data_IF_111242392132
#
_entry.id   IF_111242392132
#
_cell.length_a   1.000
_cell.length_b   1.000
_cell.length_c   1.000
_cell.angle_alpha   90.00
_cell.angle_beta   90.00
_cell.angle_gamma   90.00
#
_symmetry.space_group_name_H-M   'P 1'
#
loop_
_entity.id
_entity.type
_entity.pdbx_description
1 polymer ?
#
# COMPACT_ATOMS: atom_id res chain seq x y z
N UNK A 1 6.18 -18.64 52.34
CA UNK A 1 5.30 -17.92 51.38
C UNK A 1 6.19 -17.84 50.45
N UNK A 2 5.84 -18.30 49.02
CA UNK A 2 7.16 -18.00 47.79
C UNK A 2 5.80 -16.74 47.23
N UNK A 3 6.29 -15.14 47.16
CA UNK A 3 5.41 -13.85 46.72
C UNK A 3 5.68 -14.70 45.12
N UNK A 4 4.36 -14.97 44.59
CA UNK A 4 3.84 -15.21 43.45
C UNK A 4 4.04 -13.86 42.49
N UNK A 5 4.83 -13.99 41.49
CA UNK A 5 5.60 -12.86 40.36
C UNK A 5 4.23 -12.93 39.51
N UNK A 6 3.38 -12.01 40.03
CA UNK A 6 2.29 -11.84 38.37
C UNK A 6 3.28 -11.28 37.29
N UNK A 7 3.51 -12.47 36.60
CA UNK A 7 4.26 -11.73 35.14
C UNK A 7 3.09 -11.89 34.27
N UNK A 8 1.82 -10.97 34.16
CA UNK A 8 1.46 -10.81 32.87
C UNK A 8 1.51 -9.47 32.37
N UNK A 9 2.61 -9.23 32.17
CA UNK A 9 3.05 -7.70 31.53
C UNK A 9 2.36 -8.27 29.45
N UNK A 10 0.76 -7.68 29.43
CA UNK A 10 0.74 -7.88 28.18
C UNK A 10 0.79 -6.43 28.29
N UNK A 11 2.46 -6.71 27.37
CA UNK A 11 2.48 -5.41 26.34
C UNK A 11 1.45 -4.97 25.45
N UNK A 12 1.01 -3.94 25.60
CA UNK A 12 -0.07 -3.53 24.34
C UNK A 12 1.02 -3.02 23.62
N UNK A 13 1.22 -3.68 22.20
CA UNK A 13 1.26 -2.95 20.96
C UNK A 13 0.76 -1.85 21.00
N UNK A 14 1.40 -0.42 20.12
CA UNK A 14 0.41 0.73 19.36
C UNK A 14 -0.27 -0.11 18.36
N UNK A 15 -1.69 0.41 18.28
CA UNK A 15 -3.00 0.03 17.18
C UNK A 15 -2.22 1.07 15.95
N UNK A 16 -2.88 1.20 14.97
CA UNK A 16 -2.80 2.02 13.61
C UNK A 16 -3.15 3.23 14.26
N UNK A 17 -4.02 3.04 14.72
CA UNK A 17 -4.79 4.46 15.65
C UNK A 17 -4.01 5.43 16.08
N UNK A 18 -3.02 4.64 17.08
CA UNK A 18 -2.18 5.45 17.96
C UNK A 18 -1.27 5.89 17.21
N UNK A 19 -0.92 5.61 15.70
CA UNK A 19 -0.16 7.02 14.73
C UNK A 19 -1.23 8.08 14.16
N UNK A 20 -0.30 9.05 13.67
CA UNK A 20 -0.46 10.04 12.81
C UNK A 20 -0.64 9.63 11.31
N UNK A 21 -1.98 10.33 10.70
CA UNK A 21 -1.95 10.04 9.23
C UNK A 21 -1.22 10.74 8.14
N UNK A 22 -0.26 11.69 8.80
CA UNK A 22 0.83 11.72 8.03
C UNK A 22 1.70 11.18 7.09
N UNK A 23 1.97 10.47 7.45
CA UNK A 23 2.71 9.05 6.46
C UNK A 23 1.62 8.64 5.36
N UNK A 24 0.29 8.55 5.37
CA UNK A 24 -0.45 8.68 4.42
C UNK A 24 -0.71 9.73 3.37
N UNK A 25 -0.35 10.69 4.42
CA UNK A 25 -1.29 12.25 3.61
C UNK A 25 0.06 12.29 2.60
N UNK A 26 1.54 12.59 3.06
CA UNK A 26 2.42 12.48 2.52
C UNK A 26 2.86 11.42 1.07
N UNK A 27 2.74 10.23 1.24
CA UNK A 27 2.42 9.32 -0.17
C UNK A 27 1.04 10.19 -1.25
N UNK A 28 -0.13 10.58 -0.87
CA UNK A 28 -0.69 10.53 -1.44
C UNK A 28 -0.47 12.30 -2.00
N UNK A 29 0.48 13.12 -1.25
CA UNK A 29 1.11 14.53 -2.05
C UNK A 29 1.76 13.56 -2.98
N UNK A 30 3.01 12.39 -2.75
CA UNK A 30 3.98 12.09 -4.08
C UNK A 30 2.78 11.33 -4.82
N UNK A 31 1.83 10.87 -4.92
CA UNK A 31 0.95 10.41 -5.94
C UNK A 31 0.41 11.56 -6.92
N UNK A 32 0.61 12.46 -6.28
CA UNK A 32 -0.40 13.86 -6.72
C UNK A 32 0.78 14.27 -8.18
N UNK A 33 2.05 14.41 -7.36
CA UNK A 33 2.99 14.94 -8.16
C UNK A 33 3.59 14.27 -8.96
N UNK A 34 3.45 12.90 -9.11
CA UNK A 34 4.13 12.11 -10.01
C UNK A 34 3.18 11.59 -10.97
N UNK A 35 1.77 11.64 -10.41
CA UNK A 35 0.44 11.04 -11.46
C UNK A 35 0.61 11.84 -12.41
N UNK A 36 0.36 13.33 -12.23
CA UNK A 36 0.42 14.43 -13.59
C UNK A 36 1.52 14.25 -14.47
N UNK A 37 2.22 13.59 -14.62
CA UNK A 37 3.10 13.28 -15.45
C UNK A 37 3.30 11.88 -16.10
N UNK A 38 2.12 10.84 -15.96
CA UNK A 38 2.34 9.89 -16.02
C UNK A 38 0.84 9.81 -17.62
N UNK A 39 1.77 9.43 -18.39
CA UNK A 39 0.93 9.20 -19.91
C UNK A 39 -0.09 7.96 -19.55
N UNK A 40 -1.03 8.27 -20.24
CA UNK A 40 -1.75 7.18 -19.88
C UNK A 40 -3.02 6.74 -18.93
N UNK A 41 -2.11 7.53 -17.43
CA UNK A 41 -3.32 7.25 -16.34
C UNK A 41 -4.19 7.77 -16.40
N UNK A 42 -4.79 8.76 -17.62
CA UNK A 42 -6.03 9.55 -17.63
C UNK A 42 -6.99 8.53 -18.34
N UNK A 43 -8.50 8.65 -18.33
CA UNK A 43 -9.25 9.28 -16.77
C UNK A 43 -9.15 7.73 -16.05
N UNK A 44 -9.01 6.38 -16.30
CA UNK A 44 -9.44 5.41 -15.40
C UNK A 44 -8.18 4.82 -14.63
N UNK A 45 -6.89 4.50 -15.66
CA UNK A 45 -6.16 3.94 -15.08
C UNK A 45 -5.65 4.44 -13.44
N UNK A 46 -5.55 5.47 -13.55
CA UNK A 46 -5.26 6.35 -11.84
C UNK A 46 -5.81 5.68 -10.92
N UNK A 47 -7.57 5.37 -10.76
CA UNK A 47 -8.50 5.04 -10.04
C UNK A 47 -7.89 3.55 -9.83
N UNK A 48 -7.64 2.87 -11.12
CA UNK A 48 -7.42 1.47 -10.37
C UNK A 48 -6.03 1.42 -9.68
N UNK A 49 -5.05 1.73 -10.40
CA UNK A 49 -4.17 2.02 -9.43
C UNK A 49 -3.83 2.28 -8.04
N UNK A 50 -4.45 3.51 -7.69
CA UNK A 50 -4.99 3.75 -6.25
C UNK A 50 -5.88 2.54 -5.77
N UNK A 51 -7.02 1.92 -6.42
CA UNK A 51 -7.34 0.90 -5.93
C UNK A 51 -6.39 -0.06 -4.95
N UNK A 52 -5.44 -0.85 -5.97
CA UNK A 52 -4.33 -1.33 -4.99
C UNK A 52 -3.52 -0.96 -4.69
N UNK A 53 -3.48 0.34 -4.68
CA UNK A 53 -2.34 1.02 -3.26
C UNK A 53 -3.07 1.09 -1.98
N UNK A 54 -4.64 1.34 -1.71
CA UNK A 54 -5.68 1.42 -0.77
C UNK A 54 -5.54 -0.01 -0.60
N UNK A 55 -5.74 -0.80 -1.31
CA UNK A 55 -6.02 -2.14 -0.88
C UNK A 55 -4.59 -2.79 -0.24
N UNK A 56 -3.50 -2.68 -0.49
CA UNK A 56 -2.20 -2.81 -0.50
C UNK A 56 -1.82 -2.59 0.69
N UNK A 57 -1.82 -0.95 1.59
CA UNK A 57 -1.93 -0.80 2.38
C UNK A 57 -2.90 -0.93 3.58
N UNK A 58 -4.24 -0.96 3.35
CA UNK A 58 -5.22 -2.06 4.09
C UNK A 58 -5.11 -3.24 4.64
N UNK A 59 -4.53 -3.92 3.71
CA UNK A 59 -4.20 -5.46 3.86
C UNK A 59 -3.20 -5.28 4.71
N UNK A 60 -1.97 -4.48 4.84
CA UNK A 60 -0.74 -4.42 5.68
C UNK A 60 -0.73 -4.07 6.79
N UNK A 61 -2.12 -3.23 7.42
CA UNK A 61 -2.37 -2.96 9.04
C UNK A 61 -3.23 -3.34 9.21
N UNK A 62 -3.91 -3.79 8.91
CA UNK A 62 -5.63 -4.23 9.09
C UNK A 62 -5.36 -5.62 10.12
N UNK A 63 -4.26 -6.17 10.65
CA UNK A 63 -4.26 -6.23 11.55
C UNK A 63 -3.54 -5.67 13.48
N UNK A 64 -3.38 -4.69 13.19
CA UNK A 64 -3.33 -3.69 14.47
C UNK A 64 -4.13 -2.48 14.07
N UNK A 65 -5.37 -3.42 13.14
CA UNK A 65 -6.54 -2.49 13.47
C UNK A 65 -8.08 -3.37 14.18
N UNK A 66 -8.33 -3.30 15.32
CA UNK A 66 -8.99 -4.06 15.86
C UNK A 66 -10.32 -4.49 15.11
N UNK A 67 -11.04 -3.47 15.44
CA UNK A 67 -12.66 -3.33 14.75
C UNK A 67 -12.36 -3.94 12.74
N UNK A 68 -11.47 -4.10 12.31
CA UNK A 68 -11.64 -4.03 10.52
C UNK A 68 -11.06 -5.52 10.37
N UNK A 69 -11.71 -6.34 9.36
CA UNK A 69 -11.09 -7.47 8.60
C UNK A 69 -10.26 -7.42 7.40
N UNK A 70 -9.81 -8.20 7.31
CA UNK A 70 -9.13 -8.76 5.40
C UNK A 70 -10.16 -8.72 4.82
N UNK A 71 -10.14 -7.94 3.73
CA UNK A 71 -10.66 -8.18 2.61
C UNK A 71 -10.24 -9.00 1.64
N UNK A 72 -8.92 -9.76 1.59
CA UNK A 72 -8.57 -10.67 0.99
C UNK A 72 -9.39 -11.43 0.60
N UNK A 73 -10.08 -12.22 1.40
CA UNK A 73 -11.26 -13.13 0.91
C UNK A 73 -12.22 -12.91 -0.01
N UNK A 74 -12.46 -11.83 0.35
CA UNK A 74 -13.66 -11.35 -1.17
C UNK A 74 -12.55 -11.41 -2.54
N UNK A 75 -11.48 -11.68 -2.38
CA UNK A 75 -10.44 -11.24 -3.88
C UNK A 75 -10.16 -12.69 -4.33
N UNK A 76 -10.85 -13.27 -5.32
CA UNK A 76 -10.58 -14.59 -5.63
C UNK A 76 -8.78 -14.71 -6.31
N UNK A 77 -8.13 -15.87 -5.70
CA UNK A 77 -6.90 -16.09 -5.54
C UNK A 77 -5.64 -14.73 -5.27
N UNK A 78 -6.38 -14.09 -4.15
CA UNK A 78 -5.15 -12.78 -3.28
C UNK A 78 -4.76 -13.76 -2.03
N UNK A 79 -3.86 -13.79 -1.90
CA UNK A 79 -3.34 -14.45 -0.58
C UNK A 79 -2.05 -13.27 -0.21
N UNK A 80 -2.75 -12.61 1.07
CA UNK A 80 -1.91 -11.56 2.03
C UNK A 80 -1.02 -12.16 2.92
N UNK A 81 0.39 -12.14 3.56
CA UNK A 81 1.40 -12.65 4.00
C UNK A 81 0.58 -12.27 5.77
N UNK A 82 0.68 -12.55 7.03
CA UNK A 82 0.41 -12.64 8.22
C UNK A 82 1.29 -12.14 8.88
N UNK A 83 1.07 -10.91 9.71
CA UNK A 83 1.94 -10.67 10.63
C UNK A 83 2.25 -11.67 12.06
N UNK A 84 3.34 -11.56 12.44
CA UNK A 84 3.60 -12.52 13.57
C UNK A 84 2.91 -12.11 14.85
N UNK A 85 2.24 -13.35 15.20
CA UNK A 85 1.45 -13.06 16.71
C UNK A 85 2.64 -12.58 17.65
N UNK A 86 1.87 -11.72 18.80
CA UNK A 86 3.08 -11.32 19.82
C UNK A 86 3.75 -10.77 19.34
N UNK A 87 3.67 -9.69 18.53
CA UNK A 87 5.36 -8.87 18.21
C UNK A 87 4.57 -7.64 17.30
N UNK A 88 5.46 -7.00 17.98
CA UNK A 88 5.34 -5.08 17.80
C UNK A 88 5.61 -4.92 16.34
N UNK A 89 4.42 -3.60 15.72
CA UNK A 89 4.34 -3.30 13.93
C UNK A 89 4.91 -1.86 14.39
N UNK A 90 5.72 -1.22 13.59
CA UNK A 90 5.69 0.20 13.35
C UNK A 90 4.60 0.45 12.32
N UNK A 91 3.65 0.53 12.43
CA UNK A 91 2.24 0.57 11.28
C UNK A 91 2.93 2.22 10.11
N UNK A 92 3.38 3.03 10.42
CA UNK A 92 3.95 4.01 9.76
C UNK A 92 5.43 3.51 8.82
N UNK A 93 6.16 3.17 9.65
CA UNK A 93 7.12 1.66 8.61
C UNK A 93 6.16 1.19 7.15
N UNK A 94 5.42 0.44 7.84
CA UNK A 94 4.59 -0.37 6.75
C UNK A 94 4.09 -0.09 6.44
N UNK A 95 3.33 1.51 5.90
CA UNK A 95 2.98 2.01 4.83
C UNK A 95 3.58 2.42 4.50
N UNK A 96 5.07 3.06 4.75
CA UNK A 96 6.24 3.49 3.79
C UNK A 96 6.65 2.48 2.89
N UNK A 97 6.80 1.78 3.40
CA UNK A 97 7.38 0.02 2.79
C UNK A 97 6.31 0.01 1.80
N UNK A 98 5.05 -0.41 1.80
CA UNK A 98 4.17 -0.74 0.57
C UNK A 98 3.85 0.63 -0.41
N UNK A 99 4.00 1.77 -0.53
CA UNK A 99 4.05 2.91 -0.94
C UNK A 99 5.04 2.66 -1.52
N UNK A 100 6.21 2.87 -0.93
CA UNK A 100 7.86 2.79 -1.70
C UNK A 100 7.81 1.99 -2.91
N UNK A 101 7.40 0.28 -2.59
CA UNK A 101 7.58 -0.71 -3.35
C UNK A 101 6.60 -0.82 -4.63
N UNK A 102 4.87 -0.27 -4.43
CA UNK A 102 4.15 -0.25 -5.32
C UNK A 102 4.03 1.23 -6.37
N UNK A 103 4.60 2.12 -5.99
CA UNK A 103 4.59 3.68 -6.55
C UNK A 103 5.91 3.15 -7.86
N UNK A 104 7.19 2.28 -7.21
CA UNK A 104 8.30 2.16 -8.10
C UNK A 104 7.62 1.56 -9.19
N UNK A 105 6.55 0.61 -9.34
CA UNK A 105 5.84 -0.10 -10.14
C UNK A 105 4.73 0.18 -11.03
N UNK A 106 4.17 0.96 -10.56
CA UNK A 106 2.95 1.73 -11.15
C UNK A 106 3.45 2.39 -12.08
N UNK A 107 4.20 3.33 -11.96
CA UNK A 107 4.77 4.38 -13.43
C UNK A 107 5.67 4.02 -13.80
N UNK A 108 5.61 2.95 -15.09
CA UNK A 108 6.94 2.31 -15.50
C UNK A 108 7.17 3.63 -16.55
N UNK A 109 6.58 4.42 -16.99
CA UNK A 109 7.66 5.00 -18.22
C UNK A 109 7.56 6.77 -17.43
N UNK A 110 7.12 6.97 -16.69
CA UNK A 110 7.80 8.00 -15.88
C UNK A 110 9.58 8.52 -16.59
N UNK A 111 9.77 9.77 -15.85
CA UNK A 111 10.85 10.46 -15.83
C UNK A 111 12.18 9.78 -15.16
N UNK A 112 13.15 9.51 -14.69
CA UNK A 112 13.88 9.12 -14.20
C UNK A 112 13.75 9.58 -12.48
N UNK A 113 13.22 11.09 -12.66
CA UNK A 113 13.69 12.16 -11.77
C UNK A 113 12.37 11.75 -10.52
N UNK A 114 11.37 11.32 -11.33
CA UNK A 114 10.25 11.71 -10.22
C UNK A 114 10.64 10.06 -9.46
N UNK A 115 11.32 8.62 -10.34
CA UNK A 115 11.45 7.67 -9.58
C UNK A 115 12.66 8.72 -7.63
N UNK A 116 13.39 9.13 -8.16
CA UNK A 116 14.25 9.82 -7.20
C UNK A 116 13.49 10.42 -6.14
N UNK A 117 12.38 11.07 -6.41
CA UNK A 117 11.58 11.74 -5.46
C UNK A 117 10.92 10.77 -4.54
N UNK A 118 10.34 9.65 -5.27
CA UNK A 118 10.20 8.20 -4.27
C UNK A 118 10.94 7.95 -3.17
N UNK A 119 12.34 7.80 -4.03
CA UNK A 119 13.32 7.44 -3.06
C UNK A 119 13.61 8.21 -1.66
N UNK A 120 13.62 9.24 -2.20
CA UNK A 120 13.98 10.57 -0.93
C UNK A 120 13.12 10.76 -0.01
N UNK A 121 11.73 10.64 -0.36
CA UNK A 121 10.55 10.29 0.60
C UNK A 121 10.71 9.30 1.07
N UNK A 122 10.82 7.86 0.53
CA UNK A 122 10.67 6.60 1.48
C UNK A 122 12.63 6.82 2.31
N UNK A 123 13.97 7.40 1.52
CA UNK A 123 14.31 7.05 3.19
C UNK A 123 14.81 8.60 3.95
N UNK A 124 13.66 9.25 3.57
CA UNK A 124 13.85 10.55 4.76
C UNK A 124 12.26 9.79 6.24
N UNK A 125 11.76 9.29 5.47
CA UNK A 125 10.68 8.79 6.51
C UNK A 125 11.34 6.78 7.25
N UNK A 126 12.40 6.54 6.61
CA UNK A 126 12.97 5.26 6.79
C UNK A 126 13.90 5.91 8.40
N UNK A 127 14.62 6.91 7.62
CA UNK A 127 15.88 7.50 9.00
C UNK A 127 14.37 8.35 9.89
N UNK A 128 13.79 8.54 9.82
CA UNK A 128 12.60 9.42 10.96
C UNK A 128 12.32 8.33 11.95
N UNK A 129 11.52 6.98 11.09
CA UNK A 129 11.30 5.67 11.96
C UNK A 129 12.55 4.83 12.47
N UNK A 130 13.34 4.92 11.73
CA UNK A 130 14.74 3.96 12.84
C UNK A 130 14.61 5.13 13.99
N UNK A 131 14.80 6.17 14.42
CA UNK A 131 14.39 6.68 15.74
C UNK A 131 13.13 6.64 16.81
N UNK A 132 12.21 6.09 16.65
CA UNK A 132 10.61 5.87 17.10
C UNK A 132 11.08 4.21 17.16
N UNK A 133 11.35 3.44 16.95
CA UNK A 133 10.98 2.06 17.04
C UNK A 133 12.73 1.33 16.94
N UNK A 134 12.39 -0.16 17.97
CA UNK A 134 13.67 -0.79 18.08
C UNK A 134 14.26 -1.58 16.18
N UNK A 135 15.11 -1.57 15.79
CA UNK A 135 15.82 -1.65 14.66
C UNK A 135 15.49 -3.00 14.23
N UNK A 136 14.76 -4.04 15.39
CA UNK A 136 13.87 -5.42 14.88
C UNK A 136 12.45 -5.22 14.59
N UNK A 137 12.04 -4.12 15.37
CA UNK A 137 10.60 -3.72 14.99
C UNK A 137 10.31 -3.03 13.43
N UNK A 138 11.60 -2.47 13.40
CA UNK A 138 11.31 -1.47 12.12
C UNK A 138 11.64 -2.51 11.04
N UNK A 139 13.05 -3.68 11.08
CA UNK A 139 13.06 -3.93 9.83
C UNK A 139 11.97 -5.11 9.60
N UNK A 140 11.43 -5.93 10.70
CA UNK A 140 10.24 -7.03 10.62
C UNK A 140 8.90 -5.54 9.81
N UNK A 141 8.74 -4.47 10.32
CA UNK A 141 7.64 -3.43 9.27
C UNK A 141 8.07 -3.32 7.99
N UNK A 142 8.91 -3.20 7.97
CA UNK A 142 9.60 -2.52 6.70
C UNK A 142 8.86 -4.17 5.42
N UNK A 143 9.80 -4.97 5.83
CA UNK A 143 10.09 -6.47 5.63
C UNK A 143 8.02 -7.12 5.29
N UNK A 144 7.54 -6.60 6.16
CA UNK A 144 5.80 -7.13 6.40
C UNK A 144 5.19 -6.28 5.39
N UNK A 145 5.51 -4.92 5.20
CA UNK A 145 4.82 -3.49 4.29
C UNK A 145 5.63 -4.58 2.90
N UNK A 146 6.54 -4.69 2.68
CA UNK A 146 7.58 -5.04 1.22
C UNK A 146 6.40 -6.50 0.81
N UNK A 147 6.35 -7.25 1.78
CA UNK A 147 5.82 -8.76 1.33
C UNK A 147 4.35 -8.81 1.05
N UNK A 148 3.49 -7.72 1.93
CA UNK A 148 1.95 -7.46 1.53
C UNK A 148 2.08 -6.71 0.38
N UNK A 149 2.73 -5.93 -0.08
CA UNK A 149 3.38 -4.97 -1.64
C UNK A 149 3.37 -5.85 -2.35
N UNK A 150 4.00 -6.74 -2.54
CA UNK A 150 4.42 -7.79 -3.42
C UNK A 150 3.38 -9.08 -3.37
N UNK A 151 2.77 -9.15 -2.58
CA UNK A 151 1.37 -10.15 -3.13
C UNK A 151 0.56 -9.21 -3.50
N UNK A 152 -0.02 -8.38 -3.47
CA UNK A 152 -1.44 -7.12 -3.96
C UNK A 152 -0.21 -7.22 -5.77
N UNK A 153 0.95 -6.82 -5.37
CA UNK A 153 1.17 -6.52 -7.36
C UNK A 153 1.20 -8.13 -8.19
N UNK A 154 1.74 -9.02 -7.66
CA UNK A 154 1.54 -9.95 -7.95
C UNK A 154 -0.10 -10.69 -8.49
N UNK A 155 -1.10 -10.54 -7.59
CA UNK A 155 -2.16 -10.37 -7.78
C UNK A 155 -2.83 -9.53 -8.56
N UNK A 156 -2.27 -8.33 -8.80
CA UNK A 156 -2.97 -6.81 -9.81
C UNK A 156 -2.21 -7.58 -10.78
N UNK A 157 -0.73 -8.18 -11.80
CA UNK A 157 -0.73 -8.91 -12.55
C UNK A 157 -1.77 -9.71 -13.36
N UNK A 158 -2.34 -10.34 -12.43
CA UNK A 158 -3.45 -11.65 -12.90
C UNK A 158 -4.84 -10.47 -13.31
N UNK A 159 -4.87 -9.26 -13.27
CA UNK A 159 -6.06 -8.50 -13.99
C UNK A 159 -5.81 -7.89 -15.58
N UNK A 160 -6.37 -9.03 -16.24
CA UNK A 160 -5.59 -8.52 -17.38
C UNK A 160 -6.55 -7.58 -17.98
N UNK A 161 -7.55 -6.56 -17.38
CA UNK A 161 -8.71 -5.75 -17.69
C UNK A 161 -7.56 -4.42 -17.37
N UNK A 162 -7.23 -4.58 -15.95
CA UNK A 162 -7.19 -2.83 -15.70
C UNK A 162 -5.36 -2.78 -15.32
N UNK A 163 -4.13 -3.93 -15.50
CA UNK A 163 -2.66 -3.84 -15.02
C UNK A 163 -1.82 -2.92 -16.17
N UNK A 164 -2.40 -3.29 -17.36
CA UNK A 164 -2.46 -2.83 -18.09
C UNK A 164 -2.79 -1.48 -19.32
N UNK A 165 -4.15 -1.55 -18.67
CA UNK A 165 -4.92 -0.14 -19.23
C UNK A 165 -4.57 0.95 -19.31
N UNK A 166 -3.15 1.30 -18.65
CA UNK A 166 -2.45 2.41 -18.89
C UNK A 166 -2.02 2.93 -20.22
N UNK A 167 -1.79 1.92 -21.00
CA UNK A 167 -1.31 1.37 -22.45
C UNK A 167 -1.94 2.27 -23.57
N UNK A 168 -3.32 2.08 -23.45
CA UNK A 168 -4.37 2.08 -24.23
C UNK A 168 -6.16 2.61 -23.27
N UNK A 169 -5.78 3.61 -22.92
CA UNK A 169 -6.60 4.25 -21.29
C UNK A 169 -8.17 4.31 -22.35
N UNK A 170 -8.36 5.08 -23.73
CA UNK A 170 -9.55 4.66 -24.28
C UNK A 170 -10.01 4.07 -24.77
N UNK A 171 -9.46 2.53 -24.96
CA UNK A 171 -9.70 1.37 -25.60
C UNK A 171 -11.12 0.48 -25.34
N UNK A 172 -12.06 1.20 -24.63
CA UNK A 172 -13.31 0.99 -24.04
C UNK A 172 -14.46 2.60 -24.44
N UNK A 173 -13.93 2.98 -24.35
CA UNK A 173 -14.39 4.54 -24.37
C UNK A 173 -14.75 4.91 -25.60
N UNK A 174 -15.29 4.08 -26.74
CA UNK A 174 -15.47 5.04 -27.77
C UNK A 174 -17.10 5.11 -28.01
N UNK A 175 -17.34 5.96 -27.57
CA UNK A 175 -18.87 6.49 -27.32
C UNK A 175 -19.88 6.80 -29.15
N UNK A 176 -19.04 6.47 -29.99
CA UNK A 176 -19.76 6.74 -31.62
C UNK A 176 -20.06 4.76 -31.32
N UNK A 177 -19.43 3.86 -30.85
CA UNK A 177 -19.21 2.61 -30.95
C UNK A 177 -20.73 2.16 -30.08
N UNK A 178 -21.18 3.02 -29.54
CA UNK A 178 -22.57 2.61 -28.77
C UNK A 178 -23.78 3.67 -28.96
N UNK A 179 -23.82 4.30 -30.02
CA UNK A 179 -24.46 5.19 -30.65
C UNK A 179 -25.76 4.10 -30.77
N UNK A 180 -25.99 3.21 -31.71
CA UNK A 180 -26.99 2.56 -31.91
C UNK A 180 -27.68 1.53 -30.98
N UNK A 181 -26.82 1.17 -29.69
CA UNK A 181 -27.28 0.88 -28.67
C UNK A 181 -29.04 1.51 -27.81
N UNK A 182 -29.97 0.31 -27.87
CA UNK A 182 -30.60 1.13 -26.88
C UNK A 182 -30.43 1.38 -25.66
N UNK A 183 -30.85 2.70 -25.46
CA UNK A 183 -30.60 3.49 -24.29
C UNK A 183 -29.74 4.49 -24.17
N UNK A 184 -28.62 4.86 -24.89
CA UNK A 184 -27.57 5.66 -25.30
C UNK A 184 -28.49 7.12 -25.81
#
# INVERSE_FOLDING_TARGET
MQKDIDTTETNEFKKVADYDYKIVHEWNDMWLEIERYATGYRPCPTANALGYVGLANYEATVSGMSDYQSLAPNYGGLTIPKTFSNQEYHWPTVINAVNNYMYNRLFPEVKNELYSKIKVLSDKNEKLFLQQTSQETFLRSKNHGEAVATAVWEWMKTDAVTFDGYKDPFKENNWQDRLDEPGA
#
